data_IF_052466296115
#
_entry.id   IF_052466296115
#
_cell.length_a   1.000
_cell.length_b   1.000
_cell.length_c   1.000
_cell.angle_alpha   90.00
_cell.angle_beta   90.00
_cell.angle_gamma   90.00
#
_symmetry.space_group_name_H-M   'P 1'
#
loop_
_entity.id
_entity.type
_entity.pdbx_description
1 polymer ?
#
# COMPACT_ATOMS: atom_id res chain seq x y z
N UNK A 1 0.45 13.47 -8.38
CA UNK A 1 1.15 13.13 -7.27
C UNK A 1 0.41 12.97 -6.22
N UNK A 2 0.45 11.82 -5.53
CA UNK A 2 -0.05 12.14 -4.18
C UNK A 2 0.91 10.92 -3.32
N UNK A 3 1.25 11.92 -2.33
CA UNK A 3 1.93 11.74 -1.32
C UNK A 3 1.10 10.84 0.22
N UNK A 4 1.22 9.99 0.68
CA UNK A 4 1.01 9.10 1.99
C UNK A 4 2.20 8.60 2.57
N UNK A 5 2.29 9.26 3.89
CA UNK A 5 3.02 9.10 5.27
C UNK A 5 2.59 8.29 6.36
N UNK A 6 2.71 7.22 6.65
CA UNK A 6 2.05 6.40 8.00
C UNK A 6 2.59 6.28 8.96
N UNK A 7 2.57 6.87 10.23
CA UNK A 7 4.08 6.39 11.46
C UNK A 7 3.43 5.09 11.59
N UNK A 8 4.58 4.73 12.37
CA UNK A 8 4.53 3.59 13.16
C UNK A 8 3.44 2.76 13.72
N UNK A 9 2.88 2.04 13.29
CA UNK A 9 1.72 0.93 13.79
C UNK A 9 0.28 1.95 12.73
N UNK A 10 0.83 2.83 11.74
CA UNK A 10 -1.02 3.27 11.01
C UNK A 10 -0.78 2.36 9.74
N UNK A 11 -1.99 2.71 9.57
CA UNK A 11 -2.71 2.19 8.64
C UNK A 11 -4.00 2.87 8.04
N UNK A 12 -4.08 2.58 6.38
CA UNK A 12 -5.11 3.02 5.50
C UNK A 12 -5.79 1.70 5.54
N UNK A 13 -7.35 1.54 6.13
CA UNK A 13 -8.08 0.30 6.26
C UNK A 13 -8.44 -0.28 4.83
N UNK A 14 -9.38 -1.00 4.78
CA UNK A 14 -9.61 -1.56 3.45
C UNK A 14 -10.63 -1.03 2.81
N UNK A 15 -9.83 -0.96 1.22
CA UNK A 15 -10.59 0.34 0.30
C UNK A 15 -10.18 -0.06 -1.35
N UNK A 16 -10.58 0.48 -1.72
CA UNK A 16 -10.43 0.25 -3.34
C UNK A 16 -10.34 1.90 -3.86
N UNK A 17 -9.77 1.82 -5.50
CA UNK A 17 -9.59 3.04 -6.45
C UNK A 17 -10.08 2.58 -7.12
N UNK A 18 -10.89 4.58 -7.74
CA UNK A 18 -11.09 4.73 -9.27
C UNK A 18 -10.24 4.47 -10.18
N UNK A 19 -10.37 3.55 -10.62
CA UNK A 19 -8.52 3.41 -12.15
C UNK A 19 -7.67 2.84 -11.36
N UNK A 20 -7.16 2.60 -12.28
CA UNK A 20 -5.55 2.13 -11.79
C UNK A 20 -4.32 2.59 -11.09
N UNK A 21 -3.13 2.34 -10.43
CA UNK A 21 -2.37 3.74 -9.78
C UNK A 21 -1.10 2.71 -9.70
N UNK A 22 0.07 3.54 -9.67
CA UNK A 22 1.30 2.90 -9.50
C UNK A 22 1.94 3.35 -7.77
N UNK A 23 2.04 3.25 -7.14
CA UNK A 23 2.92 3.37 -5.97
C UNK A 23 4.39 3.31 -5.94
N UNK A 24 4.86 3.67 -5.15
CA UNK A 24 6.49 3.82 -5.00
C UNK A 24 6.71 3.89 -3.20
N UNK A 25 7.35 2.50 -2.68
CA UNK A 25 7.27 2.94 -1.46
C UNK A 25 9.06 3.82 -1.23
N UNK A 26 8.70 4.87 -0.60
CA UNK A 26 10.10 5.85 -0.74
C UNK A 26 11.14 5.38 0.35
N UNK A 27 10.46 5.64 1.89
CA UNK A 27 10.92 5.37 2.89
C UNK A 27 10.24 4.47 3.91
N UNK A 28 10.92 3.26 4.54
CA UNK A 28 10.27 2.39 5.71
C UNK A 28 9.89 0.83 5.12
N UNK A 29 9.04 0.21 5.13
CA UNK A 29 8.24 -0.94 4.99
C UNK A 29 7.03 -1.05 4.95
N UNK A 30 6.50 -1.58 3.73
CA UNK A 30 4.69 -1.45 3.80
C UNK A 30 4.29 -2.82 3.86
N UNK A 31 3.32 -2.84 4.62
CA UNK A 31 2.86 -4.44 4.81
C UNK A 31 1.42 -4.26 3.71
N UNK A 32 1.00 -4.76 2.51
CA UNK A 32 0.27 -4.56 1.52
C UNK A 32 -0.77 -5.76 1.81
N UNK A 33 -2.08 -5.90 2.12
CA UNK A 33 -2.92 -6.97 2.31
C UNK A 33 -3.70 -7.10 1.10
N UNK A 34 -4.03 -8.04 0.16
CA UNK A 34 -4.76 -8.01 -0.78
C UNK A 34 -5.86 -9.18 -0.24
N UNK A 35 -7.05 -9.21 -1.22
CA UNK A 35 -8.08 -10.44 -0.55
C UNK A 35 -7.03 -11.60 -0.21
N UNK A 36 -6.74 -11.99 -1.58
CA UNK A 36 -5.82 -13.52 -1.47
C UNK A 36 -4.34 -13.94 -0.95
N UNK A 37 -3.84 -12.94 -0.92
CA UNK A 37 -2.04 -12.51 -0.19
C UNK A 37 -1.94 -11.20 0.82
N UNK A 38 -1.21 -11.65 1.63
CA UNK A 38 0.00 -10.11 1.52
C UNK A 38 1.16 -10.34 1.36
N UNK A 39 1.36 -8.99 1.11
CA UNK A 39 2.69 -8.73 0.44
C UNK A 39 3.43 -7.15 1.66
N UNK A 40 4.81 -7.56 1.35
CA UNK A 40 5.39 -6.51 1.67
C UNK A 40 6.71 -5.69 1.34
N UNK A 41 6.91 -4.76 0.97
CA UNK A 41 7.37 -3.63 0.25
C UNK A 41 8.52 -3.13 0.50
N UNK A 42 9.55 -3.05 0.06
CA UNK A 42 10.53 -1.57 0.67
C UNK A 42 10.96 -0.67 0.53
N UNK A 43 11.85 0.14 0.47
CA UNK A 43 12.34 1.76 -0.16
C UNK A 43 12.86 1.42 -1.84
N UNK A 44 12.34 1.57 -2.55
CA UNK A 44 12.53 1.50 -4.50
C UNK A 44 11.59 0.56 -4.45
N UNK A 45 10.91 -0.44 -3.71
CA UNK A 45 9.65 -0.91 -4.64
C UNK A 45 8.67 -0.49 -5.01
N UNK A 46 7.81 -0.74 -6.33
CA UNK A 46 6.88 -0.37 -6.66
C UNK A 46 5.69 -1.75 -6.85
N UNK A 47 4.53 -0.67 -6.56
CA UNK A 47 3.03 -1.91 -6.52
C UNK A 47 2.17 -1.09 -7.63
N UNK A 48 1.26 -2.13 -7.92
CA UNK A 48 0.37 -1.82 -9.31
C UNK A 48 -0.80 -2.18 -8.43
N UNK A 49 -1.71 -1.30 -8.36
CA UNK A 49 -3.09 -1.39 -8.04
C UNK A 49 -3.89 -1.26 -9.21
N UNK A 50 -4.77 -2.65 -9.15
CA UNK A 50 -6.00 -2.38 -10.61
C UNK A 50 -7.02 -1.14 -10.32
N UNK A 51 -7.26 -0.43 -9.01
CA UNK A 51 -8.29 -0.02 -9.04
C UNK A 51 -9.59 -0.72 -8.27
N UNK A 52 -9.78 -1.28 -8.96
CA UNK A 52 -11.17 -2.78 -8.57
C UNK A 52 -11.09 -3.45 -7.51
N UNK A 53 -9.75 -3.64 -6.79
CA UNK A 53 -9.37 -4.87 -5.95
C UNK A 53 -9.08 -4.06 -4.54
N UNK A 54 -10.20 -4.74 -3.36
CA UNK A 54 -9.93 -4.14 -2.04
C UNK A 54 -8.56 -4.38 -1.41
N UNK A 55 -7.75 -3.14 -1.00
CA UNK A 55 -6.91 -4.03 0.08
C UNK A 55 -6.50 -2.98 1.04
N UNK A 56 -5.34 -3.25 2.37
CA UNK A 56 -5.25 -2.85 2.84
C UNK A 56 -3.84 -2.31 3.45
N UNK A 57 -3.36 -0.83 3.47
CA UNK A 57 -1.68 -0.60 3.75
C UNK A 57 -1.14 -0.51 5.14
N UNK A 58 -0.34 -1.20 5.45
CA UNK A 58 0.41 -0.77 7.13
C UNK A 58 1.84 -0.95 6.68
N UNK A 59 1.33 0.35 8.10
CA UNK A 59 3.22 0.47 8.30
C UNK A 59 3.26 -0.37 9.87
N UNK A 60 3.57 -1.51 9.73
CA UNK A 60 3.74 -2.24 11.42
C UNK A 60 4.26 -1.89 12.24
N UNK A 61 5.73 -1.10 11.94
CA UNK A 61 6.82 -0.55 13.07
C UNK A 61 7.48 0.60 12.13
#
# INVERSE_FOLDING_TARGET
>A
MTELTLEPGGYVGEHNHVGPGIRQVTVGQMTYALPDRTMVYNPGDFLFESGDVNHTAYNRS
#
